data_IF_374455486647
#
_entry.id   IF_374455486647
#
_cell.length_a   1.000
_cell.length_b   1.000
_cell.length_c   1.000
_cell.angle_alpha   90.00
_cell.angle_beta   90.00
_cell.angle_gamma   90.00
#
_symmetry.space_group_name_H-M   'P 1'
#
loop_
_entity.id
_entity.type
_entity.pdbx_description
1 polymer ?
#
# COMPACT_ATOMS: atom_id res chain seq x y z
N UNK A 1 -0.99 -18.33 -1.61
CA UNK A 1 -0.12 -17.06 -1.70
C UNK A 1 -0.95 -16.01 -1.64
N UNK A 2 -0.05 -15.34 -0.70
CA UNK A 2 -0.91 -14.06 -0.31
C UNK A 2 -1.09 -13.17 -1.67
N UNK A 3 -1.96 -12.22 -1.90
CA UNK A 3 -2.11 -10.97 -3.09
C UNK A 3 -0.43 -10.32 -2.57
N UNK A 4 -0.54 -9.39 -3.81
CA UNK A 4 0.42 -8.65 -3.86
C UNK A 4 0.10 -6.97 -3.14
N UNK A 5 0.71 -6.22 -2.20
CA UNK A 5 0.02 -4.89 -2.03
C UNK A 5 0.87 -3.86 -2.59
N UNK A 6 0.42 -3.43 -3.82
CA UNK A 6 1.46 -2.14 -3.86
C UNK A 6 1.08 -0.94 -2.42
N UNK A 7 1.88 -0.39 -2.08
CA UNK A 7 1.08 0.55 -0.85
C UNK A 7 2.37 1.62 -0.84
N UNK A 8 1.93 3.41 -1.29
CA UNK A 8 2.51 4.30 -1.09
C UNK A 8 2.29 4.57 0.61
N UNK A 9 3.01 5.62 0.58
CA UNK A 9 3.47 6.20 2.67
C UNK A 9 2.47 7.07 2.33
N UNK A 10 3.20 8.31 1.42
CA UNK A 10 2.57 9.88 1.30
C UNK A 10 1.14 9.87 1.57
N UNK A 11 0.24 10.44 1.85
CA UNK A 11 -0.99 10.41 1.67
C UNK A 11 -1.99 9.27 2.10
N UNK A 12 -1.21 7.95 2.16
CA UNK A 12 -2.09 6.95 2.65
C UNK A 12 -1.83 6.71 4.07
N UNK A 13 -0.74 6.46 4.77
CA UNK A 13 -0.49 6.17 6.33
C UNK A 13 0.02 7.64 6.84
N UNK A 14 0.24 8.82 6.07
CA UNK A 14 0.57 10.00 6.39
C UNK A 14 -0.83 10.91 5.67
N UNK A 15 -1.09 12.08 6.34
CA UNK A 15 -2.17 12.86 5.70
C UNK A 15 -2.53 14.13 6.35
N UNK A 16 -3.08 15.42 6.53
CA UNK A 16 -3.02 16.40 6.59
C UNK A 16 -4.07 16.59 7.58
N UNK A 17 -4.25 16.68 8.79
CA UNK A 17 -4.77 16.84 9.78
C UNK A 17 -4.51 17.92 10.83
N UNK A 18 -5.36 18.95 10.97
CA UNK A 18 -5.59 20.11 11.59
C UNK A 18 -4.01 20.85 11.09
N UNK A 19 -3.98 21.31 9.81
CA UNK A 19 -3.39 21.61 9.59
C UNK A 19 -1.53 20.80 9.61
N UNK A 20 -1.08 19.80 10.06
CA UNK A 20 -0.48 19.40 10.19
C UNK A 20 -0.36 18.12 9.58
N UNK A 21 1.19 17.61 8.55
CA UNK A 21 1.45 16.34 7.86
C UNK A 21 1.54 15.39 9.23
N UNK A 22 0.82 14.80 9.69
CA UNK A 22 1.27 13.44 10.77
C UNK A 22 0.30 12.32 10.32
N UNK A 23 1.30 11.21 11.00
CA UNK A 23 0.48 9.61 11.07
C UNK A 23 -1.03 9.54 11.07
N UNK A 24 -1.93 8.80 9.95
CA UNK A 24 -3.04 8.31 9.78
C UNK A 24 -3.52 8.12 11.49
N UNK A 25 -4.66 8.11 11.92
CA UNK A 25 -5.16 7.08 12.72
C UNK A 25 -5.62 5.77 12.16
N UNK A 26 -4.76 4.87 13.22
CA UNK A 26 -5.28 3.42 12.41
C UNK A 26 -4.20 2.60 11.78
N UNK A 27 -3.22 3.61 11.87
CA UNK A 27 -1.62 3.08 10.75
C UNK A 27 -0.98 2.08 11.41
N UNK A 28 -1.11 1.85 13.26
CA UNK A 28 -0.83 0.32 13.40
C UNK A 28 -1.48 -0.81 13.00
N UNK A 29 -3.08 -0.82 13.55
CA UNK A 29 -3.51 -1.83 13.48
C UNK A 29 -3.70 -2.07 11.81
N UNK A 30 -3.70 -1.32 10.90
CA UNK A 30 -3.30 -1.44 9.33
C UNK A 30 -2.64 -2.32 9.25
N UNK A 31 -1.06 -1.87 9.40
CA UNK A 31 0.33 -2.65 9.10
C UNK A 31 0.00 -3.89 9.16
N UNK A 32 -0.87 -4.17 10.62
CA UNK A 32 -0.72 -5.48 10.97
C UNK A 32 -1.35 -5.88 10.06
N UNK A 33 -2.72 -5.58 9.82
CA UNK A 33 -3.66 -6.76 9.14
C UNK A 33 -3.23 -6.89 7.83
N UNK A 34 -2.41 -5.30 6.94
CA UNK A 34 -2.02 -5.92 5.76
C UNK A 34 -1.02 -6.86 5.52
N UNK A 35 -0.03 -6.80 6.68
CA UNK A 35 1.20 -8.29 6.51
C UNK A 35 0.68 -9.45 7.03
N UNK A 36 -0.88 -9.62 7.44
CA UNK A 36 -1.57 -10.51 7.32
C UNK A 36 -1.87 -11.30 6.02
N UNK A 37 -2.61 -10.33 5.62
CA UNK A 37 -3.23 -10.27 3.98
C UNK A 37 -2.46 -10.51 3.13
N UNK A 38 -1.52 -9.46 2.80
CA UNK A 38 -0.70 -9.01 1.66
C UNK A 38 0.74 -9.52 2.10
N UNK A 39 1.75 -9.54 0.75
CA UNK A 39 2.82 -9.41 0.48
C UNK A 39 3.01 -7.97 0.08
N UNK A 40 3.12 -6.81 1.14
CA UNK A 40 3.76 -5.65 0.80
C UNK A 40 4.65 -5.04 -0.24
N UNK A 41 5.05 -3.92 -0.87
CA UNK A 41 5.42 -3.61 -1.45
C UNK A 41 5.19 -1.89 -1.32
N UNK A 42 6.27 -1.41 -0.86
CA UNK A 42 6.01 -0.10 -0.46
C UNK A 42 6.97 1.04 -1.83
N UNK A 43 5.78 1.65 -2.00
CA UNK A 43 6.12 2.43 -3.17
C UNK A 43 6.43 4.08 -2.90
N UNK A 44 7.66 4.18 -2.29
CA UNK A 44 8.48 5.21 -1.32
C UNK A 44 9.65 5.72 -1.94
N UNK A 45 9.65 6.88 -1.29
CA UNK A 45 11.41 8.10 -2.01
C UNK A 45 11.96 7.49 -0.50
N UNK A 46 11.41 7.31 0.69
CA UNK A 46 12.24 7.24 2.07
C UNK A 46 13.09 6.41 1.78
N UNK A 47 13.71 6.82 2.30
CA UNK A 47 15.12 5.76 2.60
C UNK A 47 15.07 4.30 3.46
N UNK A 48 15.52 3.17 2.81
CA UNK A 48 15.40 2.08 3.59
C UNK A 48 15.11 2.45 4.94
N UNK A 49 16.55 2.76 5.87
CA UNK A 49 16.63 3.02 7.09
C UNK A 49 14.81 3.54 7.76
N UNK A 50 14.85 4.61 7.17
CA UNK A 50 13.53 5.50 7.52
C UNK A 50 12.44 4.77 7.55
N UNK A 51 12.53 3.87 6.55
CA UNK A 51 10.60 2.51 6.47
C UNK A 51 11.31 1.72 7.57
N UNK A 52 12.51 1.28 7.78
CA UNK A 52 12.67 0.31 8.63
C UNK A 52 12.25 1.04 9.88
N UNK A 53 12.60 2.08 10.25
CA UNK A 53 12.38 3.27 11.59
C UNK A 53 10.71 2.95 12.14
N UNK A 54 10.07 3.31 10.87
CA UNK A 54 8.86 3.41 10.77
C UNK A 54 7.54 2.24 10.91
N UNK A 55 8.34 1.37 10.60
CA UNK A 55 7.85 0.02 10.71
C UNK A 55 7.82 -0.65 12.13
N UNK A 56 8.76 -0.23 12.12
CA UNK A 56 9.44 -0.82 13.79
C UNK A 56 8.87 -0.10 15.08
N UNK A 57 8.18 1.07 14.74
CA UNK A 57 7.60 1.75 15.39
C UNK A 57 5.89 0.87 15.92
N UNK A 58 5.66 1.10 14.25
CA UNK A 58 4.19 0.60 13.90
C UNK A 58 3.83 -1.00 14.23
N UNK A 59 4.61 -1.84 14.86
CA UNK A 59 5.28 -3.14 15.15
C UNK A 59 5.48 -3.60 15.98
N UNK A 60 5.83 -2.72 16.93
CA UNK A 60 6.72 -2.90 17.97
C UNK A 60 5.63 -3.82 19.17
N UNK A 61 4.78 -3.59 19.13
CA UNK A 61 3.38 -5.02 19.79
C UNK A 61 3.50 -5.91 19.43
N UNK A 62 3.58 -6.48 18.29
CA UNK A 62 3.70 -7.61 17.76
C UNK A 62 4.64 -8.24 17.95
N UNK A 63 6.40 -7.65 17.85
CA UNK A 63 7.40 -8.44 17.77
C UNK A 63 8.52 -8.38 19.46
N UNK A 64 8.04 -7.44 20.07
CA UNK A 64 8.45 -7.36 21.23
C UNK A 64 9.44 -7.42 21.79
N UNK A 65 10.26 -6.19 22.08
CA UNK A 65 11.17 -5.57 22.84
C UNK A 65 12.51 -5.57 21.91
N UNK A 66 12.52 -6.55 20.95
CA UNK A 66 13.37 -6.12 19.74
C UNK A 66 13.18 -4.79 18.35
N UNK A 67 13.74 -3.83 18.79
CA UNK A 67 13.06 -2.70 17.73
C UNK A 67 13.53 -2.84 16.20
N UNK A 68 13.59 -4.66 15.43
CA UNK A 68 13.81 -5.30 14.41
C UNK A 68 12.68 -5.21 13.72
N UNK A 69 12.33 -4.21 12.89
CA UNK A 69 11.28 -4.51 11.78
C UNK A 69 10.99 -5.79 11.02
N UNK A 70 9.91 -6.09 10.92
CA UNK A 70 9.71 -7.27 10.00
C UNK A 70 10.62 -7.01 9.00
N UNK A 71 10.88 -7.67 7.95
CA UNK A 71 11.51 -8.06 6.32
C UNK A 71 10.54 -7.38 5.42
N UNK A 72 10.65 -6.28 5.14
CA UNK A 72 9.85 -5.63 4.15
C UNK A 72 10.50 -5.26 2.87
N UNK A 73 9.64 -4.89 1.30
CA UNK A 73 10.05 -4.63 0.07
C UNK A 73 9.21 -3.33 -0.30
N UNK A 74 10.50 -2.35 -0.60
CA UNK A 74 10.97 -1.24 -1.56
C UNK A 74 11.07 -1.06 -2.40
N UNK A 75 10.37 -0.52 -3.46
CA UNK A 75 10.14 -0.58 -4.44
C UNK A 75 10.94 0.37 -5.27
N UNK A 76 11.83 0.02 -6.50
CA UNK A 76 13.00 0.85 -7.09
C UNK A 76 12.31 2.00 -8.39
N UNK A 77 10.89 2.31 -7.32
CA UNK A 77 10.03 2.73 -8.63
C UNK A 77 10.95 4.03 -9.07
N UNK A 78 11.78 4.93 -8.49
CA UNK A 78 12.58 5.87 -9.37
C UNK A 78 13.02 5.79 -10.53
N UNK A 79 13.60 4.55 -10.98
CA UNK A 79 14.19 4.53 -12.31
C UNK A 79 12.99 4.63 -12.90
N UNK A 80 12.06 4.89 -12.80
CA UNK A 80 10.63 4.91 -13.98
C UNK A 80 10.45 6.44 -14.11
N UNK A 81 9.76 7.11 -14.67
CA UNK A 81 8.87 8.69 -15.21
C UNK A 81 8.19 8.75 -13.89
N UNK A 82 7.26 7.67 -13.42
CA UNK A 82 6.11 7.77 -12.47
C UNK A 82 5.90 6.49 -11.53
N UNK A 83 4.79 6.05 -11.08
CA UNK A 83 4.68 5.16 -10.23
C UNK A 83 3.83 4.64 -11.01
N UNK A 84 2.98 4.90 -11.99
CA UNK A 84 1.92 4.02 -12.25
C UNK A 84 2.42 3.12 -13.65
N UNK A 85 3.73 3.81 -14.01
CA UNK A 85 4.28 2.68 -15.48
C UNK A 85 4.96 1.84 -14.63
N UNK A 86 6.07 1.81 -12.95
CA UNK A 86 6.55 1.15 -12.29
C UNK A 86 5.56 -0.36 -12.08
N UNK A 87 4.31 0.27 -11.77
CA UNK A 87 3.11 -0.86 -11.18
C UNK A 87 2.74 -1.84 -12.51
N UNK A 88 2.52 -1.10 -13.94
CA UNK A 88 1.93 -1.54 -14.93
C UNK A 88 3.02 -2.36 -15.34
N UNK A 89 4.67 -2.33 -15.43
CA UNK A 89 5.56 -3.15 -15.66
C UNK A 89 5.45 -4.39 -14.21
N UNK A 90 5.56 -4.10 -13.44
CA UNK A 90 5.08 -4.88 -12.12
C UNK A 90 4.38 -5.97 -11.98
N UNK A 91 3.36 -5.26 -12.22
CA UNK A 91 1.92 -6.04 -12.63
C UNK A 91 2.21 -7.20 -13.88
N UNK A 92 2.72 -7.21 -14.40
CA UNK A 92 3.18 -7.81 -15.82
C UNK A 92 3.84 -9.48 -15.27
N UNK A 93 4.88 -8.85 -14.39
CA UNK A 93 6.14 -10.02 -14.03
C UNK A 93 5.47 -10.82 -12.73
N UNK A 94 3.91 -10.42 -12.06
CA UNK A 94 3.01 -11.06 -10.81
C UNK A 94 2.27 -12.32 -11.67
N UNK A 95 2.36 -12.73 -12.86
CA UNK A 95 1.96 -14.07 -13.17
C UNK A 95 0.61 -14.00 -13.27
N UNK A 96 -0.25 -15.42 -12.40
CA UNK A 96 -1.17 -15.55 -11.76
C UNK A 96 -1.61 -15.04 -10.61
N UNK A 97 -0.53 -14.30 -9.76
CA UNK A 97 -0.96 -13.73 -8.52
C UNK A 97 -1.83 -12.51 -8.22
N UNK A 98 -2.49 -12.53 -7.36
CA UNK A 98 -3.40 -11.39 -7.16
C UNK A 98 -2.79 -10.36 -6.95
N UNK A 99 -3.15 -8.96 -6.91
CA UNK A 99 -2.33 -8.02 -6.75
C UNK A 99 -3.49 -6.22 -6.57
N UNK A 100 -2.98 -5.56 -5.69
CA UNK A 100 -3.53 -4.79 -5.54
C UNK A 100 -2.35 -3.65 -5.21
N UNK A 101 -3.20 -1.96 -5.64
CA UNK A 101 -2.34 -1.05 -5.79
C UNK A 101 -3.16 0.24 -4.53
N UNK A 102 -2.57 0.86 -4.06
CA UNK A 102 -2.90 1.75 -2.95
C UNK A 102 -1.98 3.22 -3.12
N UNK A 103 -2.66 4.68 -3.52
CA UNK A 103 -1.84 5.40 -3.73
C UNK A 103 -3.07 6.85 -3.41
N UNK A 104 -2.26 7.97 -2.73
CA UNK A 104 -3.01 8.94 -3.11
C UNK A 104 -3.25 9.74 -4.29
N UNK A 105 -2.16 9.46 -5.10
CA UNK A 105 -2.46 10.14 -6.63
C UNK A 105 -2.11 8.86 -7.84
N UNK A 106 -3.01 8.00 -7.39
CA UNK A 106 -3.79 7.36 -9.08
C UNK A 106 -4.60 7.48 -9.71
N UNK A 107 -3.59 7.15 -11.21
CA UNK A 107 -4.61 7.99 -12.20
C UNK A 107 -6.06 7.89 -12.38
N UNK A 108 -6.62 8.49 -13.58
CA UNK A 108 -8.08 8.27 -13.92
C UNK A 108 -8.19 7.05 -14.70
N UNK A 109 -8.98 6.75 -14.74
CA UNK A 109 -9.58 5.21 -15.20
C UNK A 109 -9.11 4.76 -16.59
N UNK A 110 -9.51 5.93 -17.55
CA UNK A 110 -8.67 6.11 -18.88
C UNK A 110 -6.99 5.76 -18.97
N UNK A 111 -6.30 6.36 -18.33
CA UNK A 111 -5.39 6.06 -17.85
C UNK A 111 -4.83 4.99 -17.29
N UNK A 112 -5.30 4.33 -16.38
CA UNK A 112 -5.03 2.96 -15.91
C UNK A 112 -4.85 1.88 -16.87
N UNK A 113 -6.22 2.08 -17.96
CA UNK A 113 -6.90 0.88 -18.65
C UNK A 113 -5.72 1.10 -20.10
N UNK A 114 -5.61 2.57 -20.07
CA UNK A 114 -4.28 2.31 -21.29
C UNK A 114 -2.98 1.71 -20.93
N UNK A 115 -2.47 2.08 -19.62
CA UNK A 115 -1.81 0.87 -18.98
C UNK A 115 -1.72 -0.57 -18.55
N UNK A 116 -3.17 -0.80 -19.11
CA UNK A 116 -3.54 -2.29 -18.70
C UNK A 116 -3.65 -2.46 -17.40
N UNK A 117 -3.44 -1.73 -16.69
CA UNK A 117 -4.03 -2.03 -14.98
C UNK A 117 -5.44 -2.20 -15.11
N UNK A 118 -5.82 -3.00 -14.11
CA UNK A 118 -7.64 -2.95 -14.06
C UNK A 118 -8.03 -1.77 -12.98
N UNK A 119 -9.07 -1.09 -13.19
CA UNK A 119 -9.25 0.19 -12.09
C UNK A 119 -10.00 -0.13 -11.17
N UNK A 120 -10.56 -1.70 -10.89
CA UNK A 120 -10.95 -2.22 -9.75
C UNK A 120 -10.26 -2.90 -8.44
N UNK A 121 -9.21 -2.53 -8.71
CA UNK A 121 -7.71 -3.08 -8.10
C UNK A 121 -6.86 -1.79 -7.67
N UNK A 122 -7.01 -0.99 -8.45
CA UNK A 122 -6.59 0.61 -7.96
C UNK A 122 -6.94 1.67 -6.71
N UNK A 123 -6.76 1.47 -5.79
CA UNK A 123 -7.62 3.09 -5.10
C UNK A 123 -7.35 3.69 -4.83
N UNK A 124 -7.26 5.10 -4.61
CA UNK A 124 -7.14 6.21 -4.34
C UNK A 124 -7.07 6.40 -2.84
N UNK A 125 -6.46 6.62 -2.11
CA UNK A 125 -6.86 7.19 -0.43
C UNK A 125 -7.05 8.79 -0.65
N UNK A 126 -8.11 9.17 0.29
CA UNK A 126 -8.21 10.36 0.42
C UNK A 126 -7.22 10.71 1.91
N UNK A 127 -6.42 11.68 1.28
CA UNK A 127 -5.11 12.16 1.81
C UNK A 127 -5.69 13.26 3.38
N UNK A 128 -6.84 13.23 3.09
CA UNK A 128 -7.78 14.30 4.09
C UNK A 128 -8.55 13.07 5.17
N UNK A 129 -8.75 12.38 4.87
CA UNK A 129 -9.66 11.07 5.68
C UNK A 129 -9.04 10.81 6.49
N UNK A 130 -9.65 10.79 7.96
CA UNK A 130 -8.85 10.20 8.76
C UNK A 130 -9.38 8.81 9.31
N UNK A 131 -10.60 8.46 8.41
CA UNK A 131 -11.08 6.83 8.72
C UNK A 131 -10.78 6.44 7.48
N UNK A 132 -9.85 6.29 6.34
CA UNK A 132 -9.92 5.96 5.08
C UNK A 132 -8.93 4.45 5.42
N UNK A 133 -7.84 4.11 6.17
CA UNK A 133 -7.89 3.23 6.50
C UNK A 133 -8.85 1.98 6.76
N UNK A 134 -9.53 2.40 7.57
CA UNK A 134 -10.87 1.51 7.77
C UNK A 134 -11.92 1.00 6.03
N UNK A 135 -12.00 2.17 5.61
CA UNK A 135 -12.86 2.44 4.14
C UNK A 135 -11.89 1.67 3.13
N UNK A 136 -10.40 2.04 3.09
CA UNK A 136 -8.97 0.64 2.11
C UNK A 136 -9.93 -0.71 2.45
N UNK A 137 -9.69 -0.45 4.12
CA UNK A 137 -9.60 -1.86 4.91
C UNK A 137 -10.72 -3.00 4.59
N UNK A 138 -12.14 -2.11 4.61
CA UNK A 138 -13.13 -2.88 4.19
C UNK A 138 -13.71 -3.36 2.42
N UNK A 139 -13.24 -2.27 2.03
CA UNK A 139 -13.26 -2.24 0.17
C UNK A 139 -11.79 -3.54 0.01
N UNK A 140 -10.58 -3.70 0.40
CA UNK A 140 -9.78 -5.30 0.33
C UNK A 140 -10.47 -6.15 0.90
N UNK A 141 -11.22 -6.01 1.81
CA UNK A 141 -11.89 -7.37 2.62
C UNK A 141 -12.94 -8.37 1.56
N UNK A 142 -13.62 -7.07 0.94
CA UNK A 142 -14.90 -7.60 0.24
C UNK A 142 -14.24 -7.91 -1.10
N UNK A 143 -13.00 -7.91 -1.82
CA UNK A 143 -11.96 -8.09 -2.91
C UNK A 143 -11.49 -9.66 -2.63
N UNK A 144 -10.95 -9.69 -1.41
CA UNK A 144 -10.77 -10.92 -0.69
C UNK A 144 -11.41 -11.85 -0.38
N UNK A 145 -12.74 -11.55 -0.42
CA UNK A 145 -13.81 -12.77 0.20
C UNK A 145 -14.67 -12.98 -1.06
N UNK A 146 -13.78 -12.33 -2.28
CA UNK A 146 -14.43 -13.21 -3.86
C UNK A 146 -14.41 -14.48 -4.26
N UNK A 147 -15.52 -15.11 -4.75
CA UNK A 147 -14.98 -16.48 -4.90
C UNK A 147 -14.12 -15.95 -6.59
N UNK A 148 -12.60 -16.61 -6.51
CA UNK A 148 -11.79 -17.31 -7.53
C UNK A 148 -13.27 -17.91 -8.56
N UNK A 149 -13.21 -16.91 -9.37
CA UNK A 149 -13.66 -17.67 -10.88
C UNK A 149 -12.86 -18.58 -11.38
N UNK A 150 -13.72 -19.94 -11.49
CA UNK A 150 -13.00 -20.72 -11.69
C UNK A 150 -12.62 -20.76 -12.99
#
# INVERSE_FOLDING_TARGET
MKPILYHDIGGVLFGEYAEEFQLRPGTKTWIKWAQEHFDIVFLTMWKHEELATLLAILTVEKYGKSLQAPGFHSANWEKYENKELWVADAVTKTGKRDWFWIDDEVPNVERLQHLGLDPNRCFKANSKGADELDVLKEKLLQLLSRPKAA
#
